data_IF_774231006855
#
_entry.id   IF_774231006855
#
_cell.length_a   1.000
_cell.length_b   1.000
_cell.length_c   1.000
_cell.angle_alpha   90.00
_cell.angle_beta   90.00
_cell.angle_gamma   90.00
#
_symmetry.space_group_name_H-M   'P 1'
#
loop_
_entity.id
_entity.type
_entity.pdbx_description
1 polymer ?
#
# COMPACT_ATOMS: atom_id res chain seq x y z
N UNK A 1 -0.75 35.92 -11.06
CA UNK A 1 -1.64 34.92 -11.01
C UNK A 1 -1.78 34.35 -9.59
N UNK A 2 -2.43 34.30 -8.79
CA UNK A 2 -3.00 34.08 -7.42
C UNK A 2 -2.82 32.22 -7.68
N UNK A 3 -2.52 31.61 -6.80
CA UNK A 3 -3.31 29.98 -6.75
C UNK A 3 -2.74 30.05 -5.12
N UNK A 4 -3.76 30.52 -4.46
CA UNK A 4 -3.01 30.29 -2.54
C UNK A 4 -3.71 29.19 -2.17
N UNK A 5 -3.86 28.52 -1.43
CA UNK A 5 -4.36 27.08 -0.35
C UNK A 5 -4.49 25.96 -1.32
N UNK A 6 -4.04 24.70 -0.25
CA UNK A 6 -4.56 24.54 0.79
C UNK A 6 -2.99 24.22 1.77
N UNK A 7 -2.55 24.33 3.14
CA UNK A 7 -2.27 23.48 3.84
C UNK A 7 -3.66 22.27 4.45
N UNK A 8 -2.98 21.07 3.48
CA UNK A 8 -3.85 20.18 3.61
C UNK A 8 -3.30 19.49 4.99
N UNK A 9 -4.38 19.31 6.34
CA UNK A 9 -4.10 18.56 7.72
C UNK A 9 -4.17 17.29 7.37
N UNK A 10 -3.45 16.60 7.31
CA UNK A 10 -3.04 15.17 6.66
C UNK A 10 -2.54 14.13 8.01
N UNK A 11 -3.37 13.46 8.32
CA UNK A 11 -2.76 12.34 8.96
C UNK A 11 -2.20 11.20 8.26
N UNK A 12 -0.93 11.01 8.93
CA UNK A 12 -0.17 9.97 8.57
C UNK A 12 0.16 9.07 9.63
N UNK A 13 -0.96 7.59 9.13
CA UNK A 13 -0.60 6.32 10.24
C UNK A 13 0.80 5.29 9.72
N UNK A 14 1.62 4.97 10.56
CA UNK A 14 2.92 3.85 9.90
C UNK A 14 2.46 3.07 10.78
N UNK A 15 2.44 1.79 9.80
CA UNK A 15 2.13 0.56 10.37
C UNK A 15 3.28 -0.59 9.67
N UNK A 16 4.03 -0.52 10.92
CA UNK A 16 5.55 -1.41 10.48
C UNK A 16 5.13 -3.06 10.57
N UNK A 17 5.46 -3.91 9.94
CA UNK A 17 4.81 -5.07 9.05
C UNK A 17 6.23 -5.72 9.14
N UNK A 18 6.36 -6.80 10.62
CA UNK A 18 7.29 -7.08 10.76
C UNK A 18 7.57 -9.11 11.04
N UNK A 19 6.23 -9.39 11.36
CA UNK A 19 5.93 -10.99 11.08
C UNK A 19 4.97 -11.27 10.40
N UNK A 20 4.27 -12.39 10.50
CA UNK A 20 3.46 -12.70 9.43
C UNK A 20 2.51 -12.63 10.37
N UNK A 21 2.53 -12.73 12.05
CA UNK A 21 0.97 -11.98 12.45
C UNK A 21 0.68 -10.45 11.79
N UNK A 22 1.36 -9.51 11.90
CA UNK A 22 1.31 -8.42 11.10
C UNK A 22 0.16 -8.36 10.23
N UNK A 23 0.37 -9.17 9.35
CA UNK A 23 -0.04 -9.03 8.08
C UNK A 23 -1.88 -9.51 8.01
N UNK A 24 -2.43 -9.61 9.38
CA UNK A 24 -3.15 -9.33 9.65
C UNK A 24 -4.07 -8.49 10.16
N UNK A 25 -3.29 -7.18 10.34
CA UNK A 25 -3.69 -6.18 10.83
C UNK A 25 -4.50 -5.66 9.74
N UNK A 26 -5.80 -4.73 10.36
CA UNK A 26 -6.35 -4.16 9.56
C UNK A 26 -6.11 -3.12 9.11
N UNK A 27 -6.42 -2.43 7.84
CA UNK A 27 -5.52 -1.37 6.93
C UNK A 27 -7.24 -0.31 6.90
N UNK A 28 -7.26 0.34 8.10
CA UNK A 28 -8.46 0.87 7.92
C UNK A 28 -8.33 2.35 6.91
N UNK A 29 -8.28 2.51 5.81
CA UNK A 29 -8.36 3.63 4.66
C UNK A 29 -9.27 4.21 4.59
N UNK A 30 -9.36 5.36 4.74
CA UNK A 30 -10.94 5.69 4.13
C UNK A 30 -10.94 5.67 2.48
N UNK A 31 -11.81 6.35 2.18
CA UNK A 31 -12.03 6.06 0.18
C UNK A 31 -11.20 7.17 -0.10
N UNK A 32 -10.48 8.43 0.47
CA UNK A 32 -9.54 9.61 -0.28
C UNK A 32 -8.44 9.25 0.48
N UNK A 33 -8.08 8.06 0.80
CA UNK A 33 -6.87 7.85 1.74
C UNK A 33 -6.07 7.63 0.57
N UNK A 34 -4.62 7.93 0.42
CA UNK A 34 -3.49 7.20 -0.20
C UNK A 34 -2.69 6.49 0.89
N UNK A 35 -2.45 5.05 -0.10
CA UNK A 35 -1.53 4.06 0.93
C UNK A 35 -0.19 3.86 -0.17
N UNK A 36 1.05 3.57 1.08
CA UNK A 36 2.01 3.73 0.35
C UNK A 36 3.10 2.66 1.00
N UNK A 37 3.52 1.74 0.54
CA UNK A 37 4.38 0.62 0.58
C UNK A 37 5.90 1.41 0.02
N UNK A 38 7.10 1.92 1.03
CA UNK A 38 8.43 2.63 0.58
C UNK A 38 9.09 1.85 -0.14
N UNK A 39 9.14 0.98 0.25
CA UNK A 39 10.29 -0.45 -0.03
C UNK A 39 9.83 -1.65 -1.13
N UNK A 40 8.60 -1.43 -1.47
CA UNK A 40 8.29 -2.35 -2.73
C UNK A 40 8.17 -0.75 -3.68
N UNK A 41 8.31 0.78 -3.40
CA UNK A 41 8.10 1.56 -4.24
C UNK A 41 6.54 1.44 -5.11
N UNK A 42 5.22 1.29 -4.01
CA UNK A 42 4.30 1.35 -4.24
C UNK A 42 3.31 2.08 -3.69
N UNK A 43 2.45 3.27 -4.49
CA UNK A 43 1.64 3.89 -3.78
C UNK A 43 0.20 3.43 -4.39
N UNK A 44 -0.65 3.95 -3.69
CA UNK A 44 -2.18 3.08 -4.14
C UNK A 44 -3.19 4.53 -3.97
N UNK A 45 -3.74 5.02 -4.75
CA UNK A 45 -4.21 6.38 -4.59
C UNK A 45 -5.55 6.19 -4.32
N UNK A 46 -6.69 6.79 -4.17
CA UNK A 46 -8.19 6.89 -4.08
C UNK A 46 -8.45 6.57 -5.59
N UNK A 47 -9.21 5.56 -5.80
CA UNK A 47 -10.03 5.17 -6.80
C UNK A 47 -11.16 5.42 -6.92
N UNK A 48 -11.62 5.35 -8.00
CA UNK A 48 -13.29 5.67 -8.42
C UNK A 48 -13.97 5.18 -6.92
N UNK A 49 -15.36 5.49 -6.60
CA UNK A 49 -15.92 5.34 -5.72
C UNK A 49 -16.36 4.18 -5.01
N UNK A 50 -16.21 3.60 -6.15
CA UNK A 50 -16.31 1.88 -5.79
C UNK A 50 -15.61 1.00 -6.27
N UNK A 51 -14.51 1.15 -5.94
CA UNK A 51 -13.32 0.33 -5.56
C UNK A 51 -13.43 -0.12 -4.20
N UNK A 52 -13.30 -1.61 -4.47
CA UNK A 52 -13.62 -2.55 -3.00
C UNK A 52 -12.58 -2.19 -1.51
N UNK A 53 -13.08 -2.11 -0.52
CA UNK A 53 -12.29 -1.72 0.05
C UNK A 53 -11.19 -2.09 0.42
N UNK A 54 -9.92 -2.04 1.06
CA UNK A 54 -8.55 -2.67 1.63
C UNK A 54 -9.51 -3.19 2.49
N UNK A 55 -9.29 -4.62 3.39
CA UNK A 55 -9.21 -5.40 4.52
C UNK A 55 -8.13 -4.94 5.43
N UNK A 56 -7.02 -5.30 5.00
CA UNK A 56 -5.50 -5.71 5.87
C UNK A 56 -4.33 -5.41 5.40
N UNK A 57 -3.62 -5.81 5.27
CA UNK A 57 -1.94 -5.80 5.32
C UNK A 57 -1.99 -7.07 4.30
N UNK A 58 -2.41 -8.40 4.61
CA UNK A 58 -2.60 -9.43 3.59
C UNK A 58 -3.37 -9.37 1.89
N UNK A 59 -4.54 -8.88 2.24
CA UNK A 59 -5.04 -8.13 0.79
C UNK A 59 -4.30 -6.72 0.06
N UNK A 60 -3.58 -5.69 0.70
CA UNK A 60 -2.87 -4.74 0.53
C UNK A 60 -2.07 -5.95 -0.81
N UNK A 61 -1.42 -6.60 -0.24
CA UNK A 61 0.15 -7.19 -1.01
C UNK A 61 -0.48 -8.64 -1.71
N UNK A 62 -1.45 -8.83 -1.65
CA UNK A 62 -2.33 -9.87 -2.29
C UNK A 62 -2.83 -9.00 -3.97
N UNK A 63 -3.10 -7.76 -3.58
CA UNK A 63 -3.29 -6.75 -4.57
C UNK A 63 -2.54 -6.29 -5.52
N UNK A 64 -1.20 -5.75 -4.90
CA UNK A 64 -0.15 -5.83 -5.68
C UNK A 64 0.69 -6.57 -6.16
N UNK A 65 0.69 -7.92 -5.68
CA UNK A 65 0.74 -9.30 -6.37
C UNK A 65 0.09 -9.62 -8.26
N UNK A 66 -1.80 -9.49 -7.86
CA UNK A 66 -1.99 -9.96 -9.03
C UNK A 66 -1.90 -8.35 -9.79
N UNK A 67 -1.62 -7.44 -9.23
CA UNK A 67 -1.30 -6.53 -10.52
C UNK A 67 -0.09 -6.57 -11.49
N UNK A 68 1.09 -7.10 -10.55
CA UNK A 68 2.09 -7.21 -10.96
C UNK A 68 2.10 -8.96 -11.75
N UNK A 69 1.55 -9.98 -11.78
CA UNK A 69 0.94 -10.81 -12.10
C UNK A 69 0.31 -10.81 -13.52
N UNK A 70 -1.14 -9.82 -13.42
CA UNK A 70 -1.38 -9.74 -15.01
C UNK A 70 -0.36 -8.96 -15.91
N UNK A 71 0.50 -8.39 -15.34
CA UNK A 71 1.16 -7.98 -16.24
C UNK A 71 1.79 -8.55 -17.33
N UNK A 72 1.59 -8.81 -18.50
CA UNK A 72 2.43 -9.48 -19.58
C UNK A 72 3.90 -9.80 -19.78
N UNK A 73 4.27 -8.27 -19.43
CA UNK A 73 5.68 -8.01 -19.49
C UNK A 73 6.72 -8.48 -18.18
N UNK A 74 7.63 -9.52 -19.21
CA UNK A 74 8.42 -10.02 -17.80
C UNK A 74 9.76 -9.03 -17.72
N UNK A 75 9.70 -8.98 -16.10
CA UNK A 75 10.74 -7.69 -16.03
C UNK A 75 11.60 -8.03 -15.05
N UNK A 76 12.92 -7.99 -14.89
CA UNK A 76 13.84 -8.47 -13.87
C UNK A 76 13.18 -7.65 -12.50
N UNK A 77 12.80 -6.43 -12.60
CA UNK A 77 12.14 -5.71 -11.50
C UNK A 77 11.07 -5.70 -11.05
N UNK A 78 10.26 -6.82 -11.91
CA UNK A 78 8.88 -7.16 -11.74
C UNK A 78 9.14 -8.54 -10.62
N UNK A 79 10.07 -9.52 -11.60
CA UNK A 79 10.31 -10.76 -10.39
C UNK A 79 11.26 -10.15 -9.07
N UNK A 80 12.10 -9.07 -9.29
CA UNK A 80 12.40 -8.96 -7.60
C UNK A 80 11.30 -8.66 -6.95
N UNK A 81 10.29 -7.88 -6.70
CA UNK A 81 9.19 -7.15 -6.76
C UNK A 81 7.98 -8.21 -6.04
N UNK A 82 7.90 -9.54 -6.70
CA UNK A 82 6.87 -10.54 -6.51
C UNK A 82 8.17 -11.39 -5.51
N UNK A 83 9.14 -11.56 -5.31
CA UNK A 83 10.48 -12.02 -4.41
C UNK A 83 9.93 -11.29 -3.24
N UNK A 84 9.90 -10.29 -3.08
CA UNK A 84 9.98 -9.43 -1.74
C UNK A 84 8.88 -9.49 -1.49
N UNK A 85 7.60 -9.26 -2.19
CA UNK A 85 6.33 -9.79 -1.54
C UNK A 85 6.25 -11.10 -1.07
N UNK A 86 7.04 -12.45 -1.32
CA UNK A 86 6.84 -13.23 -0.84
C UNK A 86 7.42 -13.49 0.30
N UNK A 87 8.52 -12.80 0.77
CA UNK A 87 9.68 -12.49 1.59
C UNK A 87 8.85 -11.82 2.32
N UNK A 88 7.96 -11.09 2.31
CA UNK A 88 7.34 -10.36 3.43
C UNK A 88 6.47 -11.63 4.07
N UNK A 89 5.17 -11.94 3.35
CA UNK A 89 4.12 -12.99 3.47
C UNK A 89 4.75 -13.83 4.10
N UNK A 90 6.15 -14.31 3.84
CA UNK A 90 6.64 -15.33 4.96
C UNK A 90 7.74 -14.86 6.10
N UNK A 91 7.04 -13.67 6.61
CA UNK A 91 7.83 -13.11 7.69
C UNK A 91 9.16 -13.25 7.57
N UNK A 92 9.92 -13.24 6.53
CA UNK A 92 11.16 -13.41 6.55
C UNK A 92 11.94 -11.29 6.14
N UNK A 93 10.83 -10.39 5.72
CA UNK A 93 11.49 -9.37 5.50
C UNK A 93 10.62 -8.06 5.93
N UNK A 94 10.66 -6.99 6.33
CA UNK A 94 10.13 -6.15 7.42
C UNK A 94 9.65 -5.21 6.53
N UNK A 95 8.57 -4.74 6.25
CA UNK A 95 8.06 -3.15 5.28
C UNK A 95 6.94 -2.02 6.71
N UNK A 96 7.11 -1.29 5.81
CA UNK A 96 6.24 0.08 6.57
C UNK A 96 5.38 0.27 5.37
N UNK A 97 3.87 0.46 5.79
CA UNK A 97 2.63 0.62 5.03
C UNK A 97 1.84 1.95 5.81
N UNK A 98 1.86 2.79 4.98
CA UNK A 98 1.94 4.58 5.21
C UNK A 98 0.61 4.32 5.10
N UNK A 99 -0.94 5.09 5.58
CA UNK A 99 -1.78 5.40 4.89
C UNK A 99 -1.82 7.06 5.50
N UNK A 100 -2.01 7.65 4.69
CA UNK A 100 -2.24 9.28 4.31
C UNK A 100 -3.47 8.96 4.09
N UNK A 101 -4.48 10.31 5.07
CA UNK A 101 -5.54 10.73 4.68
C UNK A 101 -5.97 11.96 5.25
N UNK A 102 -6.99 12.43 5.02
CA UNK A 102 -7.37 14.02 5.00
C UNK A 102 -7.76 13.98 6.70
N UNK A 103 -7.63 14.71 7.86
CA UNK A 103 -8.06 15.39 8.57
C UNK A 103 -9.77 15.24 8.49
N UNK A 104 -11.12 14.76 9.48
CA UNK A 104 -12.21 14.74 9.50
C UNK A 104 -11.88 16.42 10.46
#
# INVERSE_FOLDING_TARGET
MSSEKKGENTVTEEIVVSSREDLFIEVDRPAEGVLKVPELGVEITPGPAESEPLSDIMDLLTRIEGVLTSYVGESKRKKELLQKISQIKSGKKTITVVIEKPQE
#
